data_IF_825300631747
#
_entry.id   IF_825300631747
#
_cell.length_a   1.000
_cell.length_b   1.000
_cell.length_c   1.000
_cell.angle_alpha   90.00
_cell.angle_beta   90.00
_cell.angle_gamma   90.00
#
_symmetry.space_group_name_H-M   'P 1'
#
loop_
_entity.id
_entity.type
_entity.pdbx_description
1 polymer ?
#
# COMPACT_ATOMS: atom_id res chain seq x y z
N UNK A 1 -20.62 -9.17 2.49
CA UNK A 1 -20.22 -7.88 2.94
C UNK A 1 -21.18 -7.03 2.36
N UNK A 2 -22.21 -6.53 2.50
CA UNK A 2 -22.91 -5.37 2.64
C UNK A 2 -23.56 -5.03 1.08
N UNK A 3 -23.49 -6.32 0.16
CA UNK A 3 -24.22 -5.73 -1.42
C UNK A 3 -23.46 -5.20 -2.12
N UNK A 4 -22.12 -4.82 -1.33
CA UNK A 4 -21.19 -3.94 -2.42
C UNK A 4 -21.19 -4.70 -3.84
N UNK A 5 -21.11 -4.63 -5.19
CA UNK A 5 -20.49 -5.06 -6.11
C UNK A 5 -19.37 -4.41 -6.48
N UNK A 6 -18.52 -5.21 -6.34
CA UNK A 6 -17.04 -4.57 -6.85
C UNK A 6 -16.69 -5.18 -8.71
N UNK A 7 -16.36 -4.42 -9.35
CA UNK A 7 -15.78 -5.41 -11.08
C UNK A 7 -15.00 -4.63 -10.77
N UNK A 8 -13.72 -5.79 -11.32
CA UNK A 8 -12.52 -5.46 -11.26
C UNK A 8 -11.96 -6.03 -12.84
N UNK A 9 -11.13 -5.29 -13.90
CA UNK A 9 -11.34 -5.23 -15.67
C UNK A 9 -9.79 -4.91 -15.47
N UNK A 10 -9.19 -6.06 -16.47
CA UNK A 10 -7.75 -5.67 -17.16
C UNK A 10 -6.96 -6.48 -16.91
N UNK A 11 -5.71 -6.52 -16.74
CA UNK A 11 -5.06 -7.88 -16.59
C UNK A 11 -4.73 -8.29 -15.04
N UNK A 12 -3.95 -9.21 -14.98
CA UNK A 12 -4.05 -9.93 -13.64
C UNK A 12 -2.86 -9.32 -12.90
N UNK A 13 -3.03 -8.68 -11.94
CA UNK A 13 -2.09 -7.87 -10.99
C UNK A 13 -1.01 -9.01 -10.42
N UNK A 14 -1.34 -10.11 -10.62
CA UNK A 14 -0.40 -11.23 -9.97
C UNK A 14 0.48 -12.31 -10.53
N UNK A 15 0.23 -11.93 -11.90
CA UNK A 15 0.85 -12.49 -13.10
C UNK A 15 2.42 -13.08 -12.65
N UNK A 16 2.62 -11.40 -13.07
CA UNK A 16 4.37 -11.82 -13.20
C UNK A 16 4.96 -11.48 -11.52
N UNK A 17 4.78 -11.44 -10.32
CA UNK A 17 4.83 -11.24 -9.16
C UNK A 17 5.64 -10.31 -9.29
N UNK A 18 5.82 -9.13 -9.97
CA UNK A 18 6.52 -7.56 -10.35
C UNK A 18 5.55 -6.89 -9.07
N UNK A 19 7.00 -6.31 -8.40
CA UNK A 19 6.33 -4.55 -7.66
C UNK A 19 6.05 -3.90 -9.13
N UNK A 20 4.59 -3.29 -8.18
CA UNK A 20 3.76 -2.78 -9.34
C UNK A 20 3.75 -1.44 -7.76
N UNK A 21 3.50 -0.21 -8.78
CA UNK A 21 3.12 1.24 -8.42
C UNK A 21 1.86 1.07 -8.79
N UNK A 22 0.74 1.36 -7.89
CA UNK A 22 -0.96 1.31 -8.22
C UNK A 22 -1.23 3.29 -7.75
N UNK A 23 -1.58 3.55 -8.88
CA UNK A 23 -2.22 5.16 -8.61
C UNK A 23 -3.41 4.93 -8.86
N UNK A 24 -4.05 5.58 -7.67
CA UNK A 24 -5.83 6.04 -7.64
C UNK A 24 -6.16 7.49 -7.97
N UNK A 25 -7.30 7.36 -8.22
CA UNK A 25 -7.88 8.92 -7.98
C UNK A 25 -8.58 9.19 -6.82
N UNK A 26 -7.95 10.06 -5.99
CA UNK A 26 -8.70 9.87 -4.59
C UNK A 26 -10.27 10.95 -4.58
N UNK A 27 -10.92 9.98 -4.67
CA UNK A 27 -12.31 10.43 -4.58
C UNK A 27 -12.79 10.59 -3.35
N UNK A 28 -12.71 9.44 -2.58
CA UNK A 28 -13.43 9.50 -1.32
C UNK A 28 -12.61 8.75 -0.20
N UNK A 29 -12.93 9.44 1.38
CA UNK A 29 -12.26 8.68 2.30
C UNK A 29 -11.87 7.15 2.41
N UNK A 30 -12.52 6.84 1.61
CA UNK A 30 -12.92 5.02 1.54
C UNK A 30 -12.17 4.59 0.40
N UNK A 31 -11.02 5.41 -0.32
CA UNK A 31 -10.41 4.72 -1.48
C UNK A 31 -9.51 3.46 -1.26
N UNK A 32 -9.32 3.72 -0.02
CA UNK A 32 -7.93 2.88 0.55
C UNK A 32 -8.91 1.14 1.00
N UNK A 33 -10.19 1.06 1.53
CA UNK A 33 -10.41 0.11 1.64
C UNK A 33 -11.02 -0.53 0.33
N UNK A 34 -11.21 0.12 -0.54
CA UNK A 34 -11.31 -1.12 -2.10
C UNK A 34 -10.13 -1.55 -2.25
N UNK A 35 -8.62 -1.02 -2.13
CA UNK A 35 -7.59 -1.80 -2.79
C UNK A 35 -7.95 -2.74 -1.59
N UNK A 36 -7.87 -2.97 -0.22
CA UNK A 36 -7.64 -4.10 0.85
C UNK A 36 -8.79 -4.79 0.50
N UNK A 37 -9.62 -4.73 -0.30
CA UNK A 37 -10.68 -5.42 -0.53
C UNK A 37 -10.29 -6.25 -1.78
N UNK A 38 -9.38 -5.05 -2.67
CA UNK A 38 -8.62 -6.00 -3.91
C UNK A 38 -7.80 -7.01 -3.84
N UNK A 39 -6.69 -6.62 -2.25
CA UNK A 39 -5.85 -6.97 -2.38
C UNK A 39 -5.88 -8.33 -1.57
N UNK A 40 -6.85 -8.47 -0.75
CA UNK A 40 -7.86 -10.01 0.09
C UNK A 40 -7.90 -10.68 -1.14
N UNK A 41 -8.75 -10.68 -2.34
CA UNK A 41 -8.65 -10.88 -3.43
C UNK A 41 -7.86 -11.92 -4.11
N UNK A 42 -6.70 -11.25 -3.76
CA UNK A 42 -5.62 -11.66 -4.22
C UNK A 42 -4.62 -12.32 -3.57
N UNK A 43 -4.95 -12.13 -2.27
CA UNK A 43 -3.62 -12.52 -0.81
C UNK A 43 -2.40 -11.62 -0.75
N UNK A 44 -2.56 -10.62 -1.40
CA UNK A 44 -1.19 -10.02 -1.43
C UNK A 44 -1.74 -8.62 -0.39
N UNK A 45 -2.38 -8.57 0.22
CA UNK A 45 -2.45 -7.81 1.66
C UNK A 45 -1.27 -7.59 2.62
N UNK A 46 -0.39 -8.53 3.08
CA UNK A 46 0.78 -7.98 3.51
C UNK A 46 1.87 -7.39 2.53
N UNK A 47 1.94 -7.60 0.87
CA UNK A 47 2.87 -6.81 0.35
C UNK A 47 2.63 -5.17 -0.17
N UNK A 48 0.96 -5.16 0.41
CA UNK A 48 0.18 -3.69 0.16
C UNK A 48 0.89 -2.41 1.11
N UNK A 49 1.90 -1.61 0.39
CA UNK A 49 2.34 -0.62 1.31
C UNK A 49 1.79 1.22 0.44
N UNK A 50 0.79 1.80 1.75
CA UNK A 50 0.07 2.52 1.14
C UNK A 50 0.82 3.60 1.78
N UNK A 51 0.66 5.04 0.61
CA UNK A 51 1.11 6.55 0.97
C UNK A 51 0.68 7.13 1.77
N UNK A 52 0.58 7.94 3.06
CA UNK A 52 0.13 8.10 3.90
C UNK A 52 0.35 9.42 4.71
N UNK A 53 -0.55 10.08 5.03
CA UNK A 53 -0.43 11.72 5.79
C UNK A 53 0.62 11.44 6.99
N UNK A 54 1.79 12.22 7.32
CA UNK A 54 2.47 11.89 8.48
C UNK A 54 1.88 12.27 9.68
N UNK A 55 0.45 12.99 9.96
CA UNK A 55 -0.40 12.72 11.49
C UNK A 55 -0.57 11.32 11.62
N UNK A 56 -1.36 10.73 10.69
CA UNK A 56 -2.12 9.11 11.03
C UNK A 56 -0.36 8.18 12.07
N UNK A 57 0.62 8.89 11.54
CA UNK A 57 1.81 7.52 12.52
C UNK A 57 1.28 8.47 14.19
N UNK A 58 0.36 8.98 14.57
CA UNK A 58 0.41 9.66 16.00
C UNK A 58 -1.16 8.72 16.43
N UNK A 59 -1.94 8.09 15.03
CA UNK A 59 -2.68 7.58 15.87
C UNK A 59 -2.36 6.00 16.60
N UNK A 60 -2.55 5.98 17.98
CA UNK A 60 -2.33 4.87 18.44
C UNK A 60 -2.84 3.51 17.86
N UNK A 61 -2.68 2.30 18.26
CA UNK A 61 -3.15 1.56 17.09
C UNK A 61 -3.07 1.50 15.48
N UNK A 62 -3.76 1.80 14.54
CA UNK A 62 -3.68 1.86 13.33
C UNK A 62 -2.27 2.25 12.69
N UNK A 63 -1.83 3.40 13.55
CA UNK A 63 -0.41 4.35 12.93
C UNK A 63 0.47 3.80 13.37
N UNK A 64 0.35 3.17 14.37
CA UNK A 64 1.51 2.22 14.74
C UNK A 64 1.71 1.04 14.15
N UNK A 65 0.87 0.49 13.89
CA UNK A 65 0.56 -1.09 13.07
C UNK A 65 1.25 -0.65 11.07
N UNK A 66 0.84 0.72 10.69
CA UNK A 66 1.13 1.01 9.37
C UNK A 66 2.39 1.14 9.87
N UNK A 67 3.33 2.27 11.17
CA UNK A 67 5.20 1.96 10.62
C UNK A 67 5.36 0.67 10.50
N UNK A 68 5.24 -0.29 11.73
CA UNK A 68 5.69 -1.81 11.40
C UNK A 68 5.65 -2.24 10.24
N UNK A 69 4.26 -1.96 9.39
CA UNK A 69 4.35 -2.58 7.93
C UNK A 69 5.08 -1.72 7.40
N UNK A 70 5.57 -1.15 7.63
CA UNK A 70 6.71 -0.06 6.67
C UNK A 70 5.93 0.68 5.51
N UNK A 71 4.50 1.76 6.06
CA UNK A 71 4.08 2.46 5.10
C UNK A 71 4.70 4.01 4.70
N UNK A 72 4.55 4.46 4.02
CA UNK A 72 5.16 5.74 3.61
C UNK A 72 4.35 6.39 3.82
N UNK A 73 5.20 7.24 5.08
CA UNK A 73 4.59 8.79 5.90
C UNK A 73 4.97 10.20 5.07
N UNK A 74 4.49 10.80 4.46
CA UNK A 74 4.54 12.16 4.10
C UNK A 74 4.05 13.35 4.46
N UNK A 75 4.83 14.27 4.87
CA UNK A 75 4.32 15.40 5.70
C UNK A 75 3.64 16.46 4.56
N UNK A 76 3.64 16.28 3.43
CA UNK A 76 3.20 17.12 1.95
C UNK A 76 3.91 18.25 1.79
N UNK A 77 5.37 18.37 2.54
CA UNK A 77 6.26 19.40 2.02
C UNK A 77 7.58 18.83 1.02
N UNK A 78 7.94 18.85 -0.04
CA UNK A 78 8.41 18.23 -0.86
C UNK A 78 9.73 18.32 -0.39
N UNK A 79 10.53 19.07 0.15
CA UNK A 79 12.05 19.48 0.70
C UNK A 79 12.01 18.21 1.74
N UNK A 80 10.97 17.76 2.16
CA UNK A 80 11.32 16.77 2.88
C UNK A 80 11.10 15.59 2.95
N UNK A 81 10.22 15.29 1.73
CA UNK A 81 9.65 14.36 1.68
C UNK A 81 10.31 13.44 0.01
N UNK A 82 11.26 13.95 -0.58
CA UNK A 82 11.91 13.93 -1.52
C UNK A 82 13.30 13.00 -0.83
N UNK A 83 13.67 13.07 0.13
CA UNK A 83 14.66 12.14 0.85
C UNK A 83 13.98 10.98 1.60
N UNK A 84 12.40 11.24 1.84
CA UNK A 84 11.94 10.24 2.68
C UNK A 84 11.86 9.25 1.67
N UNK A 85 11.49 9.65 0.66
CA UNK A 85 10.98 8.69 -1.03
C UNK A 85 12.05 8.25 -1.25
N UNK A 86 13.43 8.40 -1.23
CA UNK A 86 14.52 8.12 -1.64
C UNK A 86 14.70 7.08 -0.79
N UNK A 87 15.10 7.15 0.44
CA UNK A 87 15.06 6.16 1.67
C UNK A 87 14.24 5.08 2.06
N UNK A 88 12.81 5.16 1.55
CA UNK A 88 12.04 4.14 1.33
C UNK A 88 12.13 3.25 0.46
N UNK A 89 12.16 4.56 -0.80
CA UNK A 89 12.45 3.10 -2.41
C UNK A 89 13.58 2.53 -2.00
N UNK A 90 14.68 2.83 -1.40
CA UNK A 90 16.22 2.41 -0.86
C UNK A 90 15.67 0.87 -0.68
N UNK A 91 14.89 1.00 0.87
CA UNK A 91 14.74 -0.08 1.63
C UNK A 91 13.96 -0.94 1.12
N UNK A 92 12.75 -0.83 0.25
CA UNK A 92 11.88 -1.42 -0.98
C UNK A 92 12.68 -2.41 -1.86
N UNK A 93 13.95 -1.62 -1.91
CA UNK A 93 14.35 -2.17 -3.42
C UNK A 93 15.05 -3.50 -2.23
N UNK A 94 15.80 -3.27 -1.05
CA UNK A 94 16.90 -4.06 -0.29
C UNK A 94 15.80 -5.26 0.45
N UNK A 95 15.06 -4.79 0.68
CA UNK A 95 13.91 -5.62 1.09
C UNK A 95 13.26 -7.10 -0.20
N UNK A 96 14.26 -7.87 0.09
CA UNK A 96 13.62 -9.06 -0.96
C UNK A 96 12.51 -10.06 -0.31
N UNK A 97 11.27 -9.28 -0.27
CA UNK A 97 10.41 -10.18 0.14
C UNK A 97 10.92 -11.77 -0.29
N UNK A 98 10.77 -12.94 -0.12
CA UNK A 98 10.43 -14.02 -0.77
C UNK A 98 9.03 -13.99 -1.10
N UNK A 99 8.78 -14.22 -2.26
CA UNK A 99 7.46 -14.33 -2.99
C UNK A 99 6.88 -15.61 -2.18
N UNK A 100 5.48 -15.29 -2.44
CA UNK A 100 4.28 -15.76 -1.76
C UNK A 100 4.37 -17.09 -2.39
N UNK A 101 5.14 -18.55 -1.62
CA UNK A 101 5.15 -19.82 -2.28
C UNK A 101 3.85 -20.12 -2.21
N UNK A 102 3.31 -20.34 -3.53
CA UNK A 102 1.79 -20.39 -3.64
C UNK A 102 1.87 -22.19 -3.43
N UNK A 103 1.26 -22.72 -2.33
CA UNK A 103 0.87 -24.65 -2.29
C UNK A 103 -0.34 -24.26 -3.21
#
# INVERSE_FOLDING_TARGET
LLGIKIVITGDDLTKDNKRSLIVLNHRTRLDWMFIFMLHSRFQTLKQLKIVLKADLKRIPGPGWAMQHAGYLFLDRIWEKDQETMKNISGYYKSCQSPLSVRN
#
